data_IF_883786621109
#
_entry.id   IF_883786621109
#
_cell.length_a   1.000
_cell.length_b   1.000
_cell.length_c   1.000
_cell.angle_alpha   90.00
_cell.angle_beta   90.00
_cell.angle_gamma   90.00
#
_symmetry.space_group_name_H-M   'P 1'
#
loop_
_entity.id
_entity.type
_entity.pdbx_description
1 polymer ?
#
# COMPACT_ATOMS: atom_id res chain seq x y z
N UNK A 1 0.25 -5.41 -16.45
CA UNK A 1 -0.21 -7.04 -16.39
C UNK A 1 -1.92 -6.80 -16.29
N UNK A 2 -2.94 -7.16 -17.09
CA UNK A 2 -4.23 -7.33 -17.25
C UNK A 2 -4.09 -8.85 -16.62
N UNK A 3 -5.31 -8.70 -15.68
CA UNK A 3 -5.98 -9.89 -14.85
C UNK A 3 -6.15 -11.03 -16.26
N UNK A 4 -5.79 -12.13 -15.91
CA UNK A 4 -7.02 -12.99 -16.97
C UNK A 4 -8.27 -13.50 -16.22
N UNK A 5 -9.24 -14.07 -17.16
CA UNK A 5 -10.90 -13.83 -16.38
C UNK A 5 -11.12 -15.26 -16.74
N UNK A 6 -11.12 -15.86 -15.13
CA UNK A 6 -11.91 -16.76 -14.87
C UNK A 6 -13.11 -16.97 -14.85
N UNK A 7 -14.09 -17.19 -15.87
CA UNK A 7 -15.36 -17.27 -16.42
C UNK A 7 -16.12 -18.09 -15.85
N UNK A 8 -15.43 -19.52 -14.85
CA UNK A 8 -16.61 -20.59 -14.38
C UNK A 8 -16.81 -20.17 -12.96
N UNK A 9 -16.68 -18.77 -11.93
CA UNK A 9 -16.55 -18.58 -10.99
C UNK A 9 -17.80 -17.51 -11.14
N UNK A 10 -18.84 -17.88 -10.57
CA UNK A 10 -20.16 -17.34 -10.34
C UNK A 10 -19.87 -16.09 -9.44
N UNK A 11 -19.58 -14.95 -9.96
CA UNK A 11 -20.34 -13.70 -9.80
C UNK A 11 -20.03 -12.76 -8.16
N UNK A 12 -18.96 -13.21 -7.72
CA UNK A 12 -18.35 -12.18 -6.67
C UNK A 12 -17.74 -11.72 -6.99
N UNK A 13 -17.80 -10.12 -7.94
CA UNK A 13 -17.19 -9.08 -7.92
C UNK A 13 -16.56 -8.37 -6.31
N UNK A 14 -15.76 -8.96 -5.69
CA UNK A 14 -15.28 -8.62 -4.80
C UNK A 14 -14.85 -7.47 -4.82
N UNK A 15 -15.49 -6.40 -4.54
CA UNK A 15 -15.38 -4.76 -4.38
C UNK A 15 -14.54 -4.62 -4.28
N UNK A 16 -13.69 -4.22 -4.22
CA UNK A 16 -11.91 -4.00 -4.39
C UNK A 16 -12.34 -2.05 -3.51
N UNK A 17 -11.87 -2.56 -1.81
CA UNK A 17 -12.08 -1.04 -0.76
C UNK A 17 -11.12 -0.50 -1.61
N UNK A 18 -11.92 1.02 -1.67
CA UNK A 18 -10.64 2.18 -1.64
C UNK A 18 -9.42 1.57 -0.85
N UNK A 19 -8.80 2.32 -1.26
CA UNK A 19 -7.33 2.48 -0.21
C UNK A 19 -7.40 3.17 0.83
N UNK A 20 -6.60 2.39 2.05
CA UNK A 20 -7.27 3.48 2.90
C UNK A 20 -6.62 4.88 3.42
N UNK A 21 -6.94 5.69 3.99
CA UNK A 21 -6.35 7.12 3.65
C UNK A 21 -4.82 7.28 4.77
N UNK A 22 -4.41 6.19 5.32
CA UNK A 22 -2.88 6.35 5.80
C UNK A 22 -2.21 5.87 4.67
N UNK A 23 -2.67 4.79 4.16
CA UNK A 23 -1.78 4.26 2.82
C UNK A 23 -1.47 5.42 1.50
N UNK A 24 -2.32 6.11 1.41
CA UNK A 24 -2.25 7.21 0.48
C UNK A 24 -1.37 8.31 1.19
N UNK A 25 -1.73 8.43 2.11
CA UNK A 25 -0.62 9.50 2.84
C UNK A 25 1.03 9.46 3.09
N UNK A 26 0.91 7.89 3.35
CA UNK A 26 2.07 7.58 3.52
C UNK A 26 3.26 7.49 2.11
N UNK A 27 2.03 7.30 1.18
CA UNK A 27 2.58 6.57 0.01
C UNK A 27 3.52 8.33 -0.94
N UNK A 28 2.37 9.06 -0.49
CA UNK A 28 2.33 10.85 -0.73
C UNK A 28 3.77 11.29 -0.11
N UNK A 29 4.17 11.11 1.15
CA UNK A 29 5.28 10.75 1.87
C UNK A 29 6.21 10.20 1.44
N UNK A 30 6.33 8.93 1.21
CA UNK A 30 7.05 8.35 0.57
C UNK A 30 7.86 8.71 -0.90
N UNK A 31 6.89 9.25 -1.40
CA UNK A 31 7.35 10.23 -3.13
C UNK A 31 7.50 11.47 -2.53
N UNK A 32 7.39 12.05 -1.98
CA UNK A 32 8.17 13.55 -1.46
C UNK A 32 9.63 13.29 -1.18
N UNK A 33 10.29 12.30 -0.30
CA UNK A 33 11.47 11.93 -0.40
C UNK A 33 12.29 11.75 -1.01
N UNK A 34 11.83 10.54 -2.21
CA UNK A 34 12.64 10.07 -3.47
C UNK A 34 13.21 11.28 -3.84
N UNK A 35 14.26 11.06 -4.87
CA UNK A 35 14.58 11.83 -5.99
C UNK A 35 14.04 11.71 -7.40
N UNK A 36 14.57 13.15 -7.55
CA UNK A 36 14.22 12.94 -9.03
C UNK A 36 12.59 13.99 -9.04
N UNK A 37 12.17 13.77 -10.42
CA UNK A 37 10.99 15.05 -10.28
C UNK A 37 9.43 14.62 -9.73
N UNK A 38 8.67 15.47 -8.94
CA UNK A 38 7.90 14.92 -8.62
C UNK A 38 6.66 14.59 -9.29
N UNK A 39 5.62 13.37 -8.73
CA UNK A 39 4.38 12.84 -9.47
C UNK A 39 3.73 14.39 -9.22
N UNK A 40 3.18 14.49 -10.73
CA UNK A 40 1.68 15.76 -10.68
C UNK A 40 0.70 15.41 -9.87
N UNK A 41 0.27 16.50 -9.09
CA UNK A 41 -1.63 16.70 -8.22
C UNK A 41 -2.23 15.43 -8.55
N UNK A 42 -2.50 15.92 -9.98
CA UNK A 42 -4.04 15.23 -10.69
C UNK A 42 -3.25 14.07 -10.53
N UNK A 43 -1.91 12.90 -10.51
CA UNK A 43 -1.93 11.96 -11.13
C UNK A 43 -2.65 10.87 -9.59
N UNK A 44 -2.36 11.47 -8.78
CA UNK A 44 -3.16 10.80 -7.21
C UNK A 44 -4.15 10.35 -6.99
N UNK A 45 -5.06 11.50 -8.01
CA UNK A 45 -6.84 10.76 -8.75
C UNK A 45 -6.63 9.40 -9.22
N UNK A 46 -5.77 9.83 -10.29
CA UNK A 46 -5.69 8.46 -11.09
C UNK A 46 -5.33 7.06 -10.60
N UNK A 47 -4.20 7.08 -10.02
CA UNK A 47 -3.53 6.02 -9.47
C UNK A 47 -4.10 5.31 -8.27
N UNK A 48 -4.91 6.13 -7.69
CA UNK A 48 -5.93 5.03 -6.24
C UNK A 48 -7.58 5.45 -6.65
N UNK A 49 -7.82 5.48 -7.82
CA UNK A 49 -8.94 5.13 -8.47
C UNK A 49 -9.29 4.38 -8.54
N UNK A 50 -10.63 3.60 -8.52
CA UNK A 50 -11.18 1.67 -8.50
C UNK A 50 -10.80 2.00 -10.06
N UNK A 51 -11.11 2.29 -11.00
CA UNK A 51 -10.87 2.25 -12.15
C UNK A 51 -9.96 2.76 -12.88
N UNK A 52 -9.32 2.30 -14.13
CA UNK A 52 -8.26 2.43 -15.05
C UNK A 52 -8.69 3.80 -15.20
N UNK A 53 -7.29 5.00 -15.60
CA UNK A 53 -7.19 6.25 -16.42
C UNK A 53 -6.02 6.10 -16.65
N UNK A 54 -5.82 7.28 -17.47
CA UNK A 54 -4.66 7.44 -17.94
C UNK A 54 -3.54 8.03 -17.53
N UNK A 55 -2.41 7.84 -17.31
CA UNK A 55 -1.31 7.88 -16.81
C UNK A 55 0.09 7.50 -17.46
N UNK A 56 1.12 8.88 -16.89
CA UNK A 56 2.24 8.67 -18.38
C UNK A 56 2.45 7.70 -17.20
N UNK A 57 3.98 6.89 -17.73
CA UNK A 57 4.83 5.32 -17.12
C UNK A 57 5.76 5.70 -16.04
N UNK A 58 6.28 7.01 -16.39
CA UNK A 58 7.11 7.93 -14.84
C UNK A 58 6.56 7.62 -13.92
N UNK A 59 5.68 8.29 -14.06
CA UNK A 59 4.81 9.01 -12.28
C UNK A 59 4.25 7.42 -11.86
N UNK A 60 3.58 6.42 -12.62
CA UNK A 60 3.32 5.29 -12.47
C UNK A 60 4.44 4.44 -12.01
N UNK A 61 5.46 4.08 -12.51
CA UNK A 61 6.36 3.52 -11.84
C UNK A 61 6.91 4.14 -10.42
N UNK A 62 7.06 5.70 -10.55
CA UNK A 62 7.44 6.36 -9.50
C UNK A 62 6.32 6.12 -8.19
N UNK A 63 4.85 6.08 -8.39
CA UNK A 63 3.74 5.85 -7.60
C UNK A 63 3.84 4.48 -6.97
N UNK A 64 4.35 3.52 -8.30
CA UNK A 64 4.31 2.04 -7.35
C UNK A 64 5.00 1.73 -6.65
N UNK A 65 6.05 2.30 -6.91
CA UNK A 65 7.24 1.97 -6.11
C UNK A 65 7.34 3.22 -4.44
N UNK A 66 6.60 3.67 -4.78
CA UNK A 66 6.16 4.70 -3.60
C UNK A 66 5.70 4.00 -2.34
N UNK A 67 3.94 3.73 -3.28
CA UNK A 67 3.43 2.62 -2.34
C UNK A 67 3.66 1.19 -1.77
N UNK A 68 4.82 0.75 -2.79
CA UNK A 68 5.47 -0.81 -2.31
C UNK A 68 6.19 -0.22 -0.85
N UNK A 69 6.96 0.88 -0.84
CA UNK A 69 7.43 1.13 0.77
C UNK A 69 6.67 1.38 1.94
N UNK A 70 5.27 2.63 1.35
CA UNK A 70 4.63 2.81 2.15
C UNK A 70 3.67 1.77 2.98
N UNK A 71 3.16 0.66 2.12
CA UNK A 71 2.49 -0.93 2.04
C UNK A 71 3.67 -1.78 3.05
N UNK A 72 5.18 -1.83 3.49
CA UNK A 72 5.79 -2.22 3.76
C UNK A 72 6.14 -1.42 5.12
N UNK A 73 5.76 -0.39 5.49
CA UNK A 73 5.93 0.42 6.58
C UNK A 73 4.54 0.50 7.51
N UNK A 74 3.77 0.29 6.93
CA UNK A 74 2.66 0.43 7.57
C UNK A 74 2.42 -1.10 8.19
N UNK A 75 2.69 -2.13 7.41
CA UNK A 75 2.55 -3.62 8.04
C UNK A 75 3.76 -3.54 8.71
N UNK A 76 4.96 -2.78 8.85
CA UNK A 76 5.77 -3.41 9.85
C UNK A 76 5.18 -2.34 11.08
N UNK A 77 4.75 -1.17 11.26
CA UNK A 77 3.92 -0.19 12.19
C UNK A 77 2.82 -1.67 12.89
N UNK A 78 2.15 -1.51 12.28
CA UNK A 78 1.03 -2.87 12.62
C UNK A 78 1.56 -4.06 13.59
N UNK A 79 2.83 -4.64 13.32
CA UNK A 79 3.11 -5.51 13.73
C UNK A 79 3.82 -5.27 15.03
N UNK A 80 4.50 -4.23 14.95
CA UNK A 80 5.01 -3.50 16.35
C UNK A 80 4.20 -3.02 17.11
N UNK A 81 2.77 -2.67 16.81
CA UNK A 81 1.70 -2.00 17.63
C UNK A 81 1.30 -3.39 18.48
N UNK A 82 0.70 -4.39 17.24
CA UNK A 82 0.56 -5.97 18.22
C UNK A 82 1.11 -6.71 18.76
N UNK A 83 3.02 -6.27 18.80
CA UNK A 83 3.82 -6.91 19.79
C UNK A 83 3.81 -6.20 21.22
N UNK A 84 3.52 -4.81 21.28
CA UNK A 84 3.40 -3.81 22.18
C UNK A 84 1.82 -3.69 23.18
N UNK A 85 1.38 -3.93 22.22
CA UNK A 85 -0.41 -4.28 23.13
C UNK A 85 -0.96 -5.19 23.31
N UNK A 86 -0.47 -6.30 22.37
CA UNK A 86 -1.08 -7.74 22.41
C UNK A 86 -0.81 -8.75 23.62
N UNK A 87 -0.32 -8.58 25.07
CA UNK A 87 -0.35 -9.34 26.00
C UNK A 87 0.93 -10.41 25.60
N UNK A 88 1.92 -10.18 26.65
CA UNK A 88 3.00 -11.38 26.87
C UNK A 88 2.26 -12.37 27.11
N UNK A 89 2.84 -13.61 26.85
CA UNK A 89 3.47 -14.69 27.07
C UNK A 89 5.31 -14.60 27.06
N UNK A 90 5.26 -13.90 28.42
CA UNK A 90 6.64 -13.75 28.09
C UNK A 90 7.16 -15.45 28.63
N UNK A 91 8.36 -15.57 27.60
CA UNK A 91 9.68 -16.79 27.89
C UNK A 91 10.49 -15.67 28.55
N UNK A 92 10.66 -15.52 29.59
CA UNK A 92 11.67 -15.19 30.78
C UNK A 92 12.60 -16.55 30.57
N UNK A 93 14.01 -15.94 29.70
CA UNK A 93 15.07 -16.77 30.35
C UNK A 93 15.06 -16.94 31.31
N UNK A 94 14.93 -18.03 32.08
CA UNK A 94 15.15 -18.52 33.73
C UNK A 94 17.14 -18.91 33.53
N UNK A 95 17.89 -18.12 34.07
CA UNK A 95 18.95 -17.75 34.39
C UNK A 95 19.19 -18.94 35.25
N UNK A 96 20.18 -20.25 34.80
CA UNK A 96 21.11 -21.15 36.47
C UNK A 96 21.29 -20.83 37.22
#
# INVERSE_FOLDING_TARGET
MCAEVDYEDRGTYRKVPPPSEALVERTRQVEAGMPGERVPEQAWGTFFAVSCGVMDMGSFQRMFEARRIALSYLAMQRARYARRHGGGTGLRCIGD
#
